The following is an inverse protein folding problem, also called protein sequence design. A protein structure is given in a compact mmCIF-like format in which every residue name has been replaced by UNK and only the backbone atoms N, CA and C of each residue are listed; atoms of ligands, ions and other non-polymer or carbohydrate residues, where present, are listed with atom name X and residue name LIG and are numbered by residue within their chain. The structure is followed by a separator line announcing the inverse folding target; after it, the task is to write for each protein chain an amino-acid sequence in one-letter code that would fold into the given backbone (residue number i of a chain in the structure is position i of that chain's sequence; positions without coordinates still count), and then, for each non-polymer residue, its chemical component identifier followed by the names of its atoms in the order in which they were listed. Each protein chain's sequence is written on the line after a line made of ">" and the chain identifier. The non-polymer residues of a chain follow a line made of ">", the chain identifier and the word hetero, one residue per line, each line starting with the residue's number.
data_IF_499539365993
#
_entry.id   IF_499539365993
#
_cell.length_a   1.000
_cell.length_b   1.000
_cell.length_c   1.000
_cell.angle_alpha   90.00
_cell.angle_beta   90.00
_cell.angle_gamma   90.00
#
_symmetry.space_group_name_H-M   'P 1'
#
loop_
_entity.id
_entity.type
_entity.pdbx_description
1 polymer ?
#
# COMPACT_ATOMS: atom_id res chain seq x y z
N UNK A 1 12.58 -8.86 -3.48
CA UNK A 1 11.73 -8.51 -2.87
C UNK A 1 11.83 -8.48 -1.25
N UNK A 2 11.85 -9.55 -0.27
CA UNK A 2 11.87 -9.65 0.73
C UNK A 2 13.25 -8.93 1.53
N UNK A 3 14.54 -9.10 0.62
CA UNK A 3 15.53 -8.47 1.05
C UNK A 3 15.68 -6.65 1.25
N UNK A 4 15.01 -6.50 -0.18
CA UNK A 4 14.97 -5.03 -0.49
C UNK A 4 14.12 -4.39 0.50
N UNK A 5 12.48 -5.14 0.95
CA UNK A 5 11.77 -4.55 1.74
C UNK A 5 12.30 -4.08 3.18
N UNK A 6 13.74 -5.52 3.50
CA UNK A 6 14.21 -5.16 4.94
C UNK A 6 15.53 -3.88 4.80
N UNK A 7 16.02 -3.75 3.69
CA UNK A 7 16.94 -2.72 3.61
C UNK A 7 16.13 -0.89 3.13
N UNK A 8 15.01 -1.31 2.38
CA UNK A 8 14.32 0.02 2.64
C UNK A 8 13.67 0.49 4.24
N UNK A 9 13.39 -0.69 4.81
CA UNK A 9 12.62 -0.26 5.76
C UNK A 9 13.85 0.52 6.88
N UNK A 10 15.30 0.37 6.95
CA UNK A 10 16.12 0.81 7.71
C UNK A 10 16.77 2.19 6.81
N UNK A 11 15.69 2.55 6.08
CA UNK A 11 16.68 4.05 4.47
C UNK A 11 16.17 5.20 5.53
N UNK A 12 16.82 6.30 5.18
CA UNK A 12 16.84 7.40 5.77
C UNK A 12 16.01 8.43 4.96
N UNK A 13 15.88 7.53 3.99
CA UNK A 13 14.64 8.52 3.11
C UNK A 13 13.12 8.16 3.63
N UNK A 14 12.23 8.86 4.08
CA UNK A 14 10.74 8.57 4.81
C UNK A 14 10.15 7.82 3.63
N UNK A 15 9.67 7.88 2.47
CA UNK A 15 9.29 7.36 1.54
C UNK A 15 9.45 5.56 1.33
N UNK A 16 10.82 5.57 1.24
CA UNK A 16 11.81 4.19 1.04
C UNK A 16 11.50 3.56 2.09
N UNK A 17 11.58 4.32 3.65
CA UNK A 17 11.21 3.86 5.02
C UNK A 17 9.98 3.20 4.85
N UNK A 18 9.14 4.30 4.48
CA UNK A 18 7.41 3.68 4.39
C UNK A 18 7.26 2.73 3.76
N UNK A 19 8.06 2.38 2.30
CA UNK A 19 7.57 1.42 1.46
C UNK A 19 7.94 0.06 2.01
N UNK A 20 9.41 0.14 2.61
CA UNK A 20 9.80 -1.06 3.78
C UNK A 20 8.92 -1.84 4.57
N UNK A 21 8.77 -0.69 5.58
CA UNK A 21 7.64 -1.32 5.97
C UNK A 21 6.39 -1.72 5.92
N UNK A 22 5.55 -0.81 5.03
CA UNK A 22 4.66 -1.59 4.24
C UNK A 22 4.64 -3.03 3.15
N UNK A 23 5.81 -3.07 2.86
CA UNK A 23 6.29 -4.54 2.38
C UNK A 23 6.19 -5.82 3.42
N UNK A 24 7.02 -5.10 4.54
CA UNK A 24 7.01 -6.19 5.63
C UNK A 24 6.02 -6.50 5.80
N UNK A 25 5.03 -5.59 6.73
CA UNK A 25 3.65 -5.94 6.96
C UNK A 25 2.44 -6.80 6.11
N UNK A 26 2.97 -6.16 4.79
CA UNK A 26 1.74 -6.71 3.55
C UNK A 26 2.09 -8.32 3.38
N UNK A 27 3.32 -8.53 3.02
CA UNK A 27 4.07 -9.72 3.23
C UNK A 27 3.95 -10.99 4.33
N UNK A 28 3.78 -10.23 5.69
CA UNK A 28 3.93 -11.32 6.73
C UNK A 28 2.84 -11.76 6.89
N UNK A 29 2.67 -12.97 7.76
CA UNK A 29 1.18 -13.33 7.74
C UNK A 29 -0.43 -12.71 8.64
N UNK A 30 0.53 -11.76 9.40
CA UNK A 30 -0.67 -10.90 9.58
C UNK A 30 -2.06 -10.37 8.94
N UNK A 31 -2.82 -10.86 9.51
CA UNK A 31 -4.45 -10.60 8.88
C UNK A 31 -4.66 -8.97 8.52
N UNK A 32 -3.93 -8.39 9.19
CA UNK A 32 -4.01 -6.99 9.47
C UNK A 32 -3.22 -6.13 9.13
N UNK A 33 -3.31 -4.75 8.69
CA UNK A 33 -2.42 -3.63 8.77
C UNK A 33 -2.74 -2.70 9.50
N UNK A 34 -1.85 -2.05 10.60
CA UNK A 34 -2.05 -0.62 10.75
C UNK A 34 -2.37 0.67 9.81
N UNK A 35 -3.67 1.15 10.05
CA UNK A 35 -3.34 2.75 8.87
C UNK A 35 -3.74 3.66 9.83
N UNK A 36 -2.68 5.18 9.33
CA UNK A 36 -3.59 6.12 9.61
C UNK A 36 -4.28 7.26 8.98
N UNK A 37 -5.91 7.27 9.28
CA UNK A 37 -6.30 7.87 8.60
C UNK A 37 -6.11 9.83 8.91
N UNK A 38 -5.97 10.45 7.80
CA UNK A 38 -5.49 11.68 7.46
C UNK A 38 -6.63 12.37 8.56
N UNK A 39 -8.21 11.86 8.90
CA UNK A 39 -8.34 13.09 9.99
C UNK A 39 -8.90 13.91 9.69
N UNK A 40 -10.19 14.32 9.08
CA UNK A 40 -10.52 15.58 8.62
C UNK A 40 -11.12 16.45 10.06
N UNK A 41 -10.84 15.99 11.24
CA UNK A 41 -11.44 16.40 12.50
C UNK A 41 -10.54 16.50 13.25
N UNK A 42 -8.67 16.63 12.86
CA UNK A 42 -8.08 17.07 13.70
C UNK A 42 -6.71 16.06 14.16
N UNK A 43 -7.35 14.39 14.10
CA UNK A 43 -6.83 13.82 15.70
C UNK A 43 -6.10 12.59 14.48
N UNK A 44 -5.48 12.16 14.12
CA UNK A 44 -5.02 10.47 13.31
C UNK A 44 -5.37 9.46 14.06
N UNK A 45 -6.90 8.35 13.91
CA UNK A 45 -6.96 7.50 14.28
C UNK A 45 -6.56 6.40 13.85
N UNK A 46 -5.57 5.49 14.29
CA UNK A 46 -5.34 4.36 14.08
C UNK A 46 -6.54 3.23 14.23
N UNK A 47 -6.43 2.70 12.48
CA UNK A 47 -7.85 1.36 12.31
C UNK A 47 -6.61 0.20 11.36
N UNK A 48 -7.35 -0.62 12.43
CA UNK A 48 -7.04 -2.49 11.91
C UNK A 48 -7.36 -2.69 10.91
N UNK A 49 -6.61 -2.46 9.09
CA UNK A 49 -7.84 -2.94 7.99
C UNK A 49 -7.45 -4.17 7.90
N UNK A 50 -8.03 -4.73 7.76
CA UNK A 50 -8.11 -6.62 6.84
C UNK A 50 -7.38 -6.27 5.44
N UNK A 51 -6.30 -7.18 5.58
CA UNK A 51 -5.86 -7.38 3.96
C UNK A 51 -6.86 -7.96 2.84
N UNK A 52 -7.83 -8.78 3.42
CA UNK A 52 -8.46 -9.32 2.61
C UNK A 52 -9.49 -8.31 1.93
N UNK A 53 -9.87 -6.90 2.72
CA UNK A 53 -10.89 -5.77 2.09
C UNK A 53 -9.93 -4.90 1.27
N UNK A 54 -8.35 -5.00 1.83
CA UNK A 54 -8.01 -4.13 0.93
C UNK A 54 -7.55 -4.68 -0.79
N UNK A 55 -7.32 -5.93 -0.72
CA UNK A 55 -7.56 -7.11 -1.43
C UNK A 55 -9.11 -7.23 -2.81
N UNK A 56 -10.21 -6.87 -1.78
CA UNK A 56 -10.92 -6.89 -2.33
C UNK A 56 -11.42 -5.46 -3.24
N UNK A 57 -10.72 -4.45 -2.69
CA UNK A 57 -10.83 -2.92 -3.10
C UNK A 57 -9.95 -2.95 -4.86
N UNK A 58 -9.09 -3.68 -4.55
CA UNK A 58 -7.89 -3.60 -5.67
C UNK A 58 -8.75 -4.36 -6.30
N UNK A 59 -9.89 -5.60 -6.49
CA UNK A 59 -10.10 -6.68 -7.45
C UNK A 59 -11.26 -5.03 -8.23
N UNK A 60 -12.20 -4.73 -7.52
CA UNK A 60 -13.15 -3.54 -7.16
C UNK A 60 -12.85 -2.61 -8.58
N UNK A 61 -11.58 -2.25 -8.25
CA UNK A 61 -10.95 -0.72 -8.78
C UNK A 61 -10.61 -1.47 -10.59
N UNK A 62 -9.86 -2.65 -10.58
CA UNK A 62 -9.09 -3.10 -11.82
C UNK A 62 -10.87 -3.29 -12.51
N UNK A 63 -11.59 -4.11 -11.89
CA UNK A 63 -13.16 -4.80 -12.75
C UNK A 63 -13.55 -3.06 -13.21
N UNK A 64 -13.99 -2.00 -12.49
CA UNK A 64 -14.71 -0.88 -12.65
C UNK A 64 -13.67 0.14 -13.86
N UNK A 65 -12.51 0.24 -13.73
CA UNK A 65 -11.21 1.20 -14.67
C UNK A 65 -11.18 0.18 -15.68
N UNK A 66 -11.48 -1.18 -16.18
CA UNK A 66 -11.05 -2.15 -16.75
C UNK A 66 -9.63 -2.60 -17.05
N UNK A 67 -8.72 -2.18 -15.50
CA UNK A 67 -6.99 -2.00 -15.84
C UNK A 67 -6.70 -3.49 -15.91
N UNK A 68 -5.96 -3.30 -16.79
CA UNK A 68 -5.08 -4.77 -16.92
C UNK A 68 -3.46 -5.01 -16.48
N UNK A 69 -2.98 -6.73 -15.86
CA UNK A 69 -1.91 -6.69 -15.88
C UNK A 69 -1.02 -6.08 -16.60
N UNK A 70 0.45 -5.54 -16.32
CA UNK A 70 1.05 -4.53 -17.30
C UNK A 70 0.58 -3.49 -17.25
N UNK A 71 -0.63 -2.88 -17.45
CA UNK A 71 -0.75 -1.58 -17.05
C UNK A 71 0.25 -0.63 -15.88
N UNK A 72 0.79 0.67 -16.42
CA UNK A 72 0.99 1.30 -15.48
C UNK A 72 0.14 2.14 -14.63
N UNK A 73 0.92 2.76 -13.40
CA UNK A 73 0.53 3.93 -12.49
C UNK A 73 1.26 4.64 -12.02
N UNK A 74 1.00 5.84 -11.76
CA UNK A 74 1.79 6.53 -10.93
C UNK A 74 1.47 6.77 -9.26
N UNK A 75 2.66 6.19 -8.64
CA UNK A 75 2.19 6.72 -7.05
C UNK A 75 2.93 7.93 -6.93
N UNK A 76 1.92 9.01 -6.81
CA UNK A 76 2.22 10.35 -6.76
C UNK A 76 0.94 10.84 -5.14
N UNK A 77 1.12 10.30 -4.77
CA UNK A 77 0.58 10.09 -3.08
C UNK A 77 1.21 9.60 -1.92
N UNK A 78 1.58 10.30 -0.78
CA UNK A 78 2.83 9.57 -0.16
C UNK A 78 2.15 8.27 0.54
N UNK A 79 3.20 7.23 0.83
CA UNK A 79 3.11 6.02 1.78
C UNK A 79 2.60 6.23 2.86
N UNK A 80 2.72 6.86 3.77
CA UNK A 80 2.70 6.79 4.93
C UNK A 80 1.20 6.66 4.99
N UNK A 81 0.00 7.97 4.14
CA UNK A 81 -1.22 7.59 4.18
C UNK A 81 -1.92 6.38 3.09
N UNK A 82 -3.06 6.27 3.41
CA UNK A 82 -3.99 5.06 2.74
C UNK A 82 -4.02 4.99 1.83
N UNK A 83 -4.21 6.33 0.97
CA UNK A 83 -4.53 6.40 -0.59
C UNK A 83 -3.03 6.18 -1.31
N UNK A 84 -1.88 5.94 -0.73
CA UNK A 84 -0.54 5.78 -1.30
C UNK A 84 -0.41 4.17 -0.96
N UNK A 85 -0.99 3.65 0.22
CA UNK A 85 -0.81 2.47 0.60
C UNK A 85 -1.22 1.55 -0.70
N UNK A 86 -2.80 2.23 -0.65
CA UNK A 86 -3.70 1.52 -1.80
C UNK A 86 -3.31 1.30 -3.56
N UNK A 87 -2.41 2.40 -3.28
CA UNK A 87 -1.53 2.27 -4.65
C UNK A 87 -0.85 1.32 -4.64
N UNK A 88 0.08 1.07 -3.78
CA UNK A 88 1.24 -0.09 -3.49
C UNK A 88 0.23 -1.67 -3.58
N UNK A 89 -1.18 -1.62 -2.64
CA UNK A 89 -2.01 -2.84 -2.82
C UNK A 89 -2.12 -3.57 -4.11
N UNK A 90 -2.85 -2.24 -4.96
CA UNK A 90 -3.14 -2.58 -6.47
C UNK A 90 -2.27 -2.50 -7.36
N UNK A 91 -1.19 -2.18 -7.07
CA UNK A 91 0.15 -2.49 -8.25
C UNK A 91 0.41 -4.15 -7.75
N UNK A 92 0.33 -4.27 -6.51
CA UNK A 92 0.92 -5.65 -6.17
C UNK A 92 -0.14 -6.86 -6.75
N UNK A 93 -1.85 -6.22 -6.43
CA UNK A 93 -2.46 -7.52 -6.41
C UNK A 93 -2.91 -7.65 -8.17
N UNK A 94 -2.76 -6.54 -8.75
CA UNK A 94 -3.15 -6.48 -10.23
C UNK A 94 -1.85 -6.86 -10.92
N UNK A 95 -0.59 -6.61 -10.77
CA UNK A 95 0.19 -7.06 -11.31
C UNK A 95 0.87 -5.45 -12.10
N UNK A 96 0.55 -4.08 -11.48
CA UNK A 96 0.92 -2.93 -12.05
C UNK A 96 2.22 -2.58 -12.03
N UNK A 97 2.66 -2.10 -13.15
CA UNK A 97 4.05 -1.33 -13.14
C UNK A 97 3.85 0.18 -12.56
N UNK A 98 4.80 0.51 -11.49
CA UNK A 98 4.52 1.36 -10.97
C UNK A 98 5.52 2.07 -10.55
N UNK A 99 5.34 3.99 -11.05
CA UNK A 99 6.55 4.70 -11.18
C UNK A 99 6.42 5.39 -9.53
#
# INVERSE_FOLDING_TARGET
>A
MEMDAQQWATSSDEEKQALGHFLLNWLNDNEYIALHTSGSTGKPKEIQMPKTAMYASAVRTAAFFKISEGDSALLCLPIRYIAGKMMLVRALVLGLHLD
#
